data_IF_728057188537
#
_entry.id   IF_728057188537
#
_cell.length_a   1.000
_cell.length_b   1.000
_cell.length_c   1.000
_cell.angle_alpha   90.00
_cell.angle_beta   90.00
_cell.angle_gamma   90.00
#
_symmetry.space_group_name_H-M   'P 1'
#
loop_
_entity.id
_entity.type
_entity.pdbx_description
1 polymer ?
#
# COMPACT_ATOMS: atom_id res chain seq x y z
N UNK A 1 0.61 27.30 16.59
CA UNK A 1 -1.26 27.01 16.95
C UNK A 1 -1.27 25.44 16.69
N UNK A 2 -1.52 24.90 17.18
CA UNK A 2 -1.91 23.55 16.71
C UNK A 2 -2.92 23.41 15.93
N UNK A 3 -3.18 22.87 14.83
CA UNK A 3 -3.86 22.55 13.62
C UNK A 3 -4.61 21.18 13.83
N UNK A 4 -5.45 21.44 13.78
CA UNK A 4 -6.12 19.81 13.56
C UNK A 4 -6.67 19.34 12.26
N UNK A 5 -6.70 18.11 11.44
CA UNK A 5 -6.92 17.61 10.46
C UNK A 5 -7.67 16.19 10.29
N UNK A 6 -8.32 16.30 8.78
CA UNK A 6 -9.65 14.93 8.89
C UNK A 6 -8.33 14.65 7.33
N UNK A 7 -7.96 13.39 8.04
CA UNK A 7 -7.22 12.19 7.24
C UNK A 7 -8.73 11.44 6.71
N UNK A 8 -8.69 11.30 5.08
CA UNK A 8 -8.79 10.01 4.42
C UNK A 8 -8.05 8.83 3.76
N UNK A 9 -8.39 7.94 4.49
CA UNK A 9 -7.16 6.63 4.34
C UNK A 9 -8.07 5.39 3.40
N UNK A 10 -7.80 5.17 2.28
CA UNK A 10 -8.55 4.39 1.34
C UNK A 10 -7.55 3.19 1.08
N UNK A 11 -7.54 2.27 1.98
CA UNK A 11 -6.23 1.09 1.69
C UNK A 11 -7.76 -0.23 1.09
N UNK A 12 -6.65 -1.20 0.51
CA UNK A 12 -7.78 -2.17 -0.28
C UNK A 12 -8.67 -2.94 0.69
N UNK A 13 -8.51 -3.39 1.60
CA UNK A 13 -9.49 -4.22 2.64
C UNK A 13 -10.82 -3.15 3.50
N UNK A 14 -9.82 -2.20 4.08
CA UNK A 14 -10.63 -1.52 4.87
C UNK A 14 -10.40 0.14 4.26
N UNK A 15 -11.21 0.96 4.69
CA UNK A 15 -10.83 2.48 4.57
C UNK A 15 -10.85 3.30 5.95
N UNK A 16 -10.49 4.34 6.33
CA UNK A 16 -10.67 5.03 7.66
C UNK A 16 -11.01 6.49 7.40
N UNK A 17 -11.53 7.18 8.21
CA UNK A 17 -11.67 8.49 8.67
C UNK A 17 -10.86 8.73 9.75
N UNK A 18 -10.15 9.97 9.89
CA UNK A 18 -9.08 9.86 11.26
C UNK A 18 -9.56 11.68 11.41
N UNK A 19 -9.61 11.71 12.67
CA UNK A 19 -9.68 13.39 13.03
C UNK A 19 -8.34 12.93 13.83
N UNK A 20 -7.30 13.68 13.68
CA UNK A 20 -5.94 13.77 14.34
C UNK A 20 -5.56 15.66 14.30
N UNK A 21 -4.18 15.44 15.11
CA UNK A 21 -3.48 17.10 15.49
C UNK A 21 -2.67 16.66 14.77
N UNK A 22 -2.29 18.74 14.37
CA UNK A 22 -0.42 18.10 13.76
C UNK A 22 0.70 17.83 14.58
N UNK A 23 0.00 17.29 15.51
CA UNK A 23 1.21 16.40 16.43
C UNK A 23 1.14 15.19 16.23
N UNK A 24 0.17 14.81 14.83
CA UNK A 24 0.42 12.96 15.11
C UNK A 24 -0.43 12.77 15.90
N UNK A 25 -1.46 13.11 17.17
CA UNK A 25 -2.23 12.72 18.01
C UNK A 25 -3.61 12.52 17.32
N UNK A 26 -3.82 11.17 17.13
CA UNK A 26 -5.19 10.71 16.37
C UNK A 26 -6.40 11.15 17.68
N UNK A 27 -7.19 11.78 17.76
CA UNK A 27 -8.32 12.26 18.31
C UNK A 27 -9.72 11.32 18.52
N UNK A 28 -10.04 10.80 17.17
CA UNK A 28 -10.65 9.91 16.77
C UNK A 28 -10.58 9.34 15.49
N UNK A 29 -11.30 7.94 15.26
CA UNK A 29 -10.96 7.59 13.84
C UNK A 29 -12.45 6.14 13.64
N UNK A 30 -12.77 6.25 12.70
CA UNK A 30 -13.38 5.82 12.05
C UNK A 30 -13.31 4.60 11.02
N UNK A 31 -13.26 3.31 11.04
CA UNK A 31 -12.87 1.93 10.11
C UNK A 31 -14.16 1.50 9.51
N UNK A 32 -13.97 1.12 8.22
CA UNK A 32 -15.54 0.23 7.28
C UNK A 32 -14.75 -0.42 7.01
N UNK A 33 -15.24 -1.45 6.30
CA UNK A 33 -15.11 -2.93 5.04
C UNK A 33 -14.96 -2.03 3.82
N UNK A 34 -14.06 -2.09 3.29
CA UNK A 34 -14.11 -1.90 1.54
C UNK A 34 -15.24 -3.32 0.40
N UNK A 35 -16.53 -2.31 -0.08
CA UNK A 35 -16.97 -3.82 -1.05
C UNK A 35 -16.60 -3.51 -2.09
N UNK A 36 -16.49 -4.70 -2.96
CA UNK A 36 -16.62 -5.03 -4.07
C UNK A 36 -17.21 -5.87 -5.08
N UNK A 37 -17.87 -5.30 -6.26
CA UNK A 37 -18.34 -6.06 -7.17
C UNK A 37 -17.65 -6.98 -8.56
N UNK A 38 -18.32 -8.28 -8.46
CA UNK A 38 -17.52 -8.74 -9.34
C UNK A 38 -17.86 -8.45 -11.32
N UNK A 39 -17.39 -8.58 -11.67
CA UNK A 39 -17.98 -8.30 -13.25
C UNK A 39 -18.61 -9.77 -13.75
N UNK A 40 -19.83 -9.89 -14.56
CA UNK A 40 -20.12 -10.88 -14.93
C UNK A 40 -19.46 -11.50 -16.17
N UNK A 41 -19.26 -10.38 -16.77
CA UNK A 41 -17.97 -11.19 -18.42
C UNK A 41 -16.60 -11.92 -17.85
N UNK A 42 -16.26 -11.60 -16.46
CA UNK A 42 -14.99 -11.63 -16.19
C UNK A 42 -14.71 -12.34 -14.91
N UNK A 43 -14.23 -13.39 -14.35
CA UNK A 43 -14.12 -14.10 -12.67
C UNK A 43 -13.36 -13.35 -12.01
N UNK A 44 -12.18 -12.74 -12.38
CA UNK A 44 -11.17 -12.57 -12.04
C UNK A 44 -11.10 -10.34 -12.31
N UNK A 45 -11.95 -9.80 -12.89
CA UNK A 45 -12.21 -8.72 -12.87
C UNK A 45 -13.50 -8.32 -12.03
N UNK A 46 -12.79 -6.51 -11.14
CA UNK A 46 -13.84 -6.10 -10.19
C UNK A 46 -13.98 -5.32 -10.47
N UNK A 47 -15.10 -4.66 -9.53
CA UNK A 47 -14.91 -3.27 -9.59
C UNK A 47 -15.77 -2.88 -7.89
N UNK A 48 -15.83 -1.27 -8.29
CA UNK A 48 -16.61 -0.58 -6.60
C UNK A 48 -17.79 0.55 -7.52
N UNK A 49 -18.38 0.77 -7.17
CA UNK A 49 -19.59 1.84 -7.33
C UNK A 49 -19.12 3.17 -6.66
N UNK A 50 -18.59 4.11 -7.50
CA UNK A 50 -18.03 5.44 -6.12
C UNK A 50 -19.04 5.81 -5.60
N UNK A 51 -20.53 5.70 -6.06
CA UNK A 51 -21.34 6.50 -4.88
C UNK A 51 -21.57 6.01 -3.41
N UNK A 52 -21.43 4.22 -3.03
CA UNK A 52 -21.58 3.66 -2.52
C UNK A 52 -20.14 3.94 -1.49
N UNK A 53 -19.09 3.99 -1.96
CA UNK A 53 -18.01 4.25 -1.21
C UNK A 53 -17.76 5.92 -0.38
N UNK A 54 -18.56 6.86 -1.92
CA UNK A 54 -18.24 8.68 -1.42
C UNK A 54 -19.34 8.31 -0.25
N UNK A 55 -20.49 7.88 0.05
CA UNK A 55 -21.49 7.52 1.04
C UNK A 55 -21.19 7.18 2.54
N UNK A 56 -20.43 6.03 2.26
CA UNK A 56 -19.96 5.94 3.66
C UNK A 56 -18.48 6.66 3.91
N UNK A 57 -17.27 7.16 3.14
CA UNK A 57 -16.61 8.33 3.24
C UNK A 57 -17.08 9.56 4.18
N UNK A 58 -18.38 9.99 3.21
CA UNK A 58 -18.87 11.13 4.32
C UNK A 58 -19.54 10.98 5.64
N UNK A 59 -20.23 9.94 5.67
CA UNK A 59 -21.11 8.88 6.68
C UNK A 59 -19.83 9.42 8.11
N UNK A 60 -18.68 8.26 7.62
CA UNK A 60 -17.50 7.71 8.65
C UNK A 60 -17.24 9.46 9.03
N UNK A 61 -16.64 10.95 7.90
CA UNK A 61 -16.40 11.85 8.14
C UNK A 61 -17.57 13.05 9.06
N UNK A 62 -18.93 12.92 8.66
CA UNK A 62 -19.90 13.48 9.61
C UNK A 62 -19.87 12.63 10.70
N UNK A 63 -19.97 11.06 11.26
CA UNK A 63 -19.87 10.77 12.69
C UNK A 63 -18.50 11.53 13.62
N UNK A 64 -17.43 11.83 12.52
CA UNK A 64 -16.29 12.01 13.36
C UNK A 64 -16.74 13.89 13.79
N UNK A 65 -16.90 13.98 13.20
CA UNK A 65 -16.64 15.94 13.06
C UNK A 65 -18.26 16.29 14.52
N UNK A 66 -19.28 15.56 14.14
CA UNK A 66 -20.49 15.79 15.12
C UNK A 66 -19.90 15.29 16.24
N UNK A 67 -19.31 14.01 16.67
CA UNK A 67 -18.87 14.24 18.23
C UNK A 67 -17.82 15.06 18.65
N UNK A 68 -17.03 15.66 18.11
CA UNK A 68 -15.75 16.60 17.74
C UNK A 68 -16.24 17.97 17.20
N UNK A 69 -17.54 18.61 17.92
CA UNK A 69 -17.90 20.11 16.99
C UNK A 69 -17.14 21.24 17.45
N UNK A 70 -16.67 20.76 18.87
CA UNK A 70 -15.41 22.08 19.22
C UNK A 70 -13.83 21.78 18.67
N UNK A 71 -13.63 21.35 17.53
CA UNK A 71 -12.59 21.43 17.36
C UNK A 71 -12.34 21.78 15.42
N UNK A 72 -11.87 22.46 15.40
CA UNK A 72 -11.61 23.43 14.47
C UNK A 72 -10.80 22.53 13.28
N UNK A 73 -11.32 21.92 12.37
CA UNK A 73 -10.88 21.08 11.11
C UNK A 73 -9.98 22.33 10.27
N UNK A 74 -8.42 22.54 9.97
CA UNK A 74 -7.80 23.44 9.08
C UNK A 74 -8.10 23.09 7.91
N UNK A 75 -7.56 21.55 7.89
CA UNK A 75 -7.05 21.08 6.36
C UNK A 75 -7.55 19.53 6.40
N UNK A 76 -7.63 18.96 5.31
CA UNK A 76 -8.35 17.71 5.20
C UNK A 76 -7.49 17.37 3.64
N UNK A 77 -6.70 16.00 4.12
CA UNK A 77 -5.96 15.08 3.11
C UNK A 77 -6.23 13.86 3.00
N UNK A 78 -5.31 13.11 2.29
CA UNK A 78 -6.17 11.48 1.84
C UNK A 78 -4.82 10.44 1.28
N UNK A 79 -5.32 9.51 1.82
CA UNK A 79 -4.05 8.20 1.26
C UNK A 79 -4.71 7.49 0.47
N UNK A 80 -4.47 6.77 -0.67
CA UNK A 80 -5.18 5.99 -1.61
C UNK A 80 -4.08 4.32 -1.75
N UNK A 81 -5.06 2.98 -1.70
CA UNK A 81 -4.02 2.21 -2.17
C UNK A 81 -3.59 2.22 -3.83
N UNK A 82 -3.01 1.98 -4.09
CA UNK A 82 -1.69 2.43 -5.56
C UNK A 82 -2.89 1.50 -6.83
N UNK A 83 -2.38 1.39 -7.69
CA UNK A 83 -3.10 0.80 -8.93
C UNK A 83 -4.55 0.82 -9.30
N UNK A 84 -5.42 1.72 -8.25
CA UNK A 84 -6.85 2.26 -8.40
C UNK A 84 -7.36 3.58 -9.19
N UNK A 85 -8.06 3.03 -9.80
CA UNK A 85 -8.30 4.44 -10.31
C UNK A 85 -9.81 4.76 -10.51
N UNK A 86 -10.80 5.60 -10.82
CA UNK A 86 -12.12 6.39 -10.26
C UNK A 86 -12.16 6.71 -12.52
N UNK A 87 -13.14 6.56 -12.71
CA UNK A 87 -13.44 6.62 -14.51
C UNK A 87 -14.60 7.73 -14.09
N UNK A 88 -14.36 8.89 -14.51
CA UNK A 88 -16.02 9.71 -15.00
C UNK A 88 -16.26 10.05 -16.11
N UNK A 89 -17.86 10.48 -16.23
CA UNK A 89 -18.32 10.47 -17.77
C UNK A 89 -17.93 12.32 -18.05
N UNK A 90 -18.88 11.97 -19.27
CA UNK A 90 -18.86 13.35 -19.71
C UNK A 90 -19.38 14.87 -18.49
N UNK A 91 -20.19 14.14 -18.09
CA UNK A 91 -21.17 15.10 -17.20
C UNK A 91 -20.13 15.48 -15.61
N UNK A 92 -19.02 14.81 -15.49
CA UNK A 92 -18.23 15.10 -14.46
C UNK A 92 -18.47 13.87 -13.65
N UNK A 93 -19.69 12.93 -13.76
CA UNK A 93 -20.34 12.29 -12.47
C UNK A 93 -19.20 10.57 -12.42
N UNK A 94 -18.19 10.21 -11.18
CA UNK A 94 -17.98 9.12 -11.10
C UNK A 94 -18.53 7.56 -11.44
N UNK A 95 -18.20 7.01 -12.01
CA UNK A 95 -19.46 5.80 -12.81
C UNK A 95 -18.56 4.39 -12.35
N UNK A 96 -17.46 4.28 -12.35
CA UNK A 96 -16.71 3.10 -12.03
C UNK A 96 -15.41 3.23 -11.26
N UNK A 97 -15.41 2.93 -10.30
CA UNK A 97 -13.80 2.10 -9.90
C UNK A 97 -13.47 0.95 -10.30
N UNK A 98 -12.06 1.20 -10.55
CA UNK A 98 -11.00 -0.23 -10.68
C UNK A 98 -10.24 -0.39 -10.24
N UNK A 99 -10.23 -1.07 -8.73
CA UNK A 99 -9.22 -1.73 -7.65
C UNK A 99 -7.96 -2.26 -7.74
N UNK A 100 -6.90 -2.14 -7.24
CA UNK A 100 -5.61 -2.79 -7.34
C UNK A 100 -5.84 -4.49 -7.46
N UNK A 101 -7.49 -4.95 -7.25
CA UNK A 101 -7.11 -6.35 -7.28
C UNK A 101 -8.20 -6.85 -8.11
N UNK A 102 -8.43 -5.64 -9.31
CA UNK A 102 -8.81 -5.94 -10.51
C UNK A 102 -7.94 -6.46 -11.13
N UNK A 103 -8.02 -7.33 -12.04
CA UNK A 103 -7.24 -8.31 -13.11
C UNK A 103 -7.63 -9.07 -14.28
N UNK A 104 -8.94 -7.53 -14.51
CA UNK A 104 -9.21 -7.57 -15.90
C UNK A 104 -8.95 -7.56 -17.40
N UNK A 105 -7.71 -7.00 -17.35
CA UNK A 105 -6.41 -7.19 -18.31
C UNK A 105 -5.79 -8.20 -18.92
N UNK A 106 -5.69 -9.33 -17.49
CA UNK A 106 -4.66 -10.22 -17.31
C UNK A 106 -4.97 -11.10 -19.05
N UNK A 107 -6.00 -11.44 -19.50
CA UNK A 107 -6.21 -12.28 -20.46
C UNK A 107 -5.51 -11.87 -22.33
N UNK A 108 -5.90 -10.69 -21.78
CA UNK A 108 -4.56 -9.74 -23.22
C UNK A 108 -3.20 -9.09 -23.14
N UNK A 109 -2.50 -9.11 -22.22
CA UNK A 109 -1.22 -8.59 -21.77
C UNK A 109 -0.57 -9.90 -22.64
N UNK A 110 -0.70 -10.84 -23.62
CA UNK A 110 0.25 -11.03 -24.97
C UNK A 110 0.11 -10.29 -25.83
N UNK A 111 -0.99 -9.59 -26.03
CA UNK A 111 -1.22 -8.37 -27.17
C UNK A 111 -0.37 -7.31 -27.30
N UNK A 112 0.22 -6.91 -26.09
CA UNK A 112 1.24 -5.87 -25.28
C UNK A 112 3.05 -6.58 -25.58
N UNK A 113 3.89 -6.09 -26.67
CA UNK A 113 4.59 -6.76 -27.16
C UNK A 113 6.26 -5.73 -26.84
N UNK A 114 6.05 -4.29 -26.33
CA UNK A 114 6.91 -3.36 -25.71
C UNK A 114 7.40 -3.47 -24.41
N UNK A 115 7.11 -4.57 -23.71
CA UNK A 115 6.89 -4.87 -22.40
C UNK A 115 8.32 -4.05 -21.74
N UNK A 116 9.28 -4.23 -22.21
CA UNK A 116 10.67 -4.07 -21.63
C UNK A 116 10.49 -2.24 -21.94
N UNK A 117 10.39 -1.53 -23.12
CA UNK A 117 9.89 -0.14 -22.93
C UNK A 117 9.32 0.01 -22.35
N UNK A 118 8.29 -0.50 -21.71
CA UNK A 118 7.07 -0.20 -20.62
C UNK A 118 7.69 -0.42 -19.33
N UNK A 119 8.91 -0.96 -18.93
CA UNK A 119 9.23 -1.15 -17.57
C UNK A 119 10.51 0.01 -17.56
N UNK A 120 11.29 -0.06 -18.85
CA UNK A 120 11.97 1.18 -18.87
C UNK A 120 11.65 2.32 -18.52
N UNK A 121 10.44 2.92 -18.91
CA UNK A 121 9.97 4.71 -19.03
C UNK A 121 9.53 4.26 -17.89
N UNK A 122 8.38 2.97 -17.26
CA UNK A 122 7.33 3.33 -15.93
C UNK A 122 7.87 2.86 -14.61
N UNK A 123 9.23 2.34 -14.83
CA UNK A 123 9.35 1.69 -13.86
C UNK A 123 9.35 0.22 -13.47
N UNK A 124 7.92 -0.25 -13.76
CA UNK A 124 6.67 -1.07 -13.79
C UNK A 124 6.95 -2.23 -14.65
N UNK A 125 6.67 -3.40 -14.11
CA UNK A 125 6.69 -4.53 -15.26
C UNK A 125 5.52 -4.81 -15.79
N UNK A 126 5.30 -4.99 -17.19
CA UNK A 126 3.58 -4.96 -18.17
C UNK A 126 3.32 -6.14 -17.56
N UNK A 127 2.29 -5.85 -16.81
CA UNK A 127 1.49 -6.87 -15.84
C UNK A 127 0.16 -6.62 -15.98
N UNK A 128 -1.16 -7.49 -15.48
CA UNK A 128 -2.64 -7.14 -14.94
C UNK A 128 -2.95 -5.87 -14.18
N UNK A 129 -2.17 -5.98 -13.19
CA UNK A 129 -2.14 -5.26 -11.69
C UNK A 129 -2.08 -3.50 -12.04
N UNK A 130 -1.80 -3.08 -13.39
CA UNK A 130 -1.91 -1.74 -13.31
C UNK A 130 -2.98 -1.21 -14.12
N UNK A 131 -3.40 0.14 -13.99
CA UNK A 131 -5.06 0.84 -14.40
C UNK A 131 -4.62 0.59 -16.09
N UNK A 132 -3.56 0.80 -16.74
CA UNK A 132 -3.66 0.89 -18.27
C UNK A 132 -3.84 -0.76 -18.68
N UNK A 133 -3.41 -1.69 -18.04
CA UNK A 133 -3.79 -3.13 -18.55
C UNK A 133 -5.40 -3.10 -18.17
N UNK A 134 -6.26 -2.78 -16.81
CA UNK A 134 -7.48 -2.51 -16.48
C UNK A 134 -8.00 -2.26 -17.35
N UNK A 135 -7.59 -0.66 -17.81
CA UNK A 135 -8.40 -0.09 -19.20
C UNK A 135 -8.31 -0.89 -20.51
N UNK A 136 -7.53 -1.53 -20.29
CA UNK A 136 -6.98 -2.19 -21.80
C UNK A 136 -8.37 -3.26 -21.89
N UNK A 137 -8.62 -4.36 -20.53
CA UNK A 137 -9.49 -5.19 -20.29
C UNK A 137 -10.77 -4.88 -20.41
N UNK A 138 -11.23 -3.46 -19.84
CA UNK A 138 -12.72 -2.53 -19.77
C UNK A 138 -13.01 -2.24 -20.73
N UNK A 139 -11.74 -1.95 -21.70
CA UNK A 139 -12.06 -0.94 -23.37
C UNK A 139 -12.69 -3.01 -24.27
N UNK A 140 -12.17 -3.92 -23.94
CA UNK A 140 -12.25 -4.98 -24.57
C UNK A 140 -13.78 -5.74 -24.19
N UNK A 141 -14.34 -5.87 -22.77
CA UNK A 141 -15.37 -6.38 -22.18
C UNK A 141 -16.31 -5.29 -22.50
N UNK A 142 -16.14 -3.85 -22.26
CA UNK A 142 -17.45 -3.03 -21.96
C UNK A 142 -16.85 -2.07 -22.72
N UNK A 143 -17.27 -2.07 -24.32
CA UNK A 143 -17.00 -0.99 -25.04
C UNK A 143 -17.50 0.23 -25.46
N UNK A 144 -18.73 -0.10 -25.16
CA UNK A 144 -19.65 1.21 -24.99
C UNK A 144 -19.54 1.84 -23.57
N UNK A 145 -19.02 1.20 -22.30
CA UNK A 145 -19.03 1.96 -20.99
C UNK A 145 -17.32 2.33 -21.39
N UNK A 146 -16.64 1.94 -21.74
CA UNK A 146 -15.57 2.56 -21.79
C UNK A 146 -15.15 3.66 -22.61
N UNK A 147 -16.17 4.01 -23.66
CA UNK A 147 -16.65 5.18 -24.39
C UNK A 147 -16.73 6.35 -23.68
N UNK A 148 -17.84 6.02 -22.29
CA UNK A 148 -17.98 7.33 -21.41
C UNK A 148 -16.76 8.02 -20.83
N UNK A 149 -16.07 7.02 -20.21
CA UNK A 149 -14.40 7.90 -19.45
C UNK A 149 -14.48 8.92 -20.51
N UNK A 150 -14.33 9.99 -19.77
CA UNK A 150 -13.62 11.49 -20.30
C UNK A 150 -12.66 11.66 -19.21
N UNK A 151 -12.65 11.38 -18.05
CA UNK A 151 -11.54 11.58 -17.23
C UNK A 151 -11.30 10.97 -16.33
N UNK A 152 -10.26 10.25 -15.43
CA UNK A 152 -9.69 9.37 -14.57
C UNK A 152 -8.94 10.50 -13.39
N UNK A 153 -9.17 9.76 -12.16
CA UNK A 153 -7.85 9.58 -10.71
C UNK A 153 -7.41 8.87 -10.43
N UNK A 154 -6.69 9.22 -9.25
CA UNK A 154 -6.47 7.64 -8.36
C UNK A 154 -7.03 7.64 -7.35
N UNK A 155 -6.72 6.41 -6.74
CA UNK A 155 -8.02 6.54 -5.60
C UNK A 155 -7.59 7.96 -4.58
N UNK A 156 -6.90 8.40 -3.76
CA UNK A 156 -6.43 9.26 -3.28
C UNK A 156 -7.08 10.81 -3.62
N UNK A 157 -6.73 10.90 -4.60
CA UNK A 157 -7.27 12.53 -5.40
C UNK A 157 -8.21 12.49 -5.86
N UNK A 158 -9.47 11.15 -5.71
CA UNK A 158 -10.70 10.99 -6.09
C UNK A 158 -11.25 11.43 -4.55
N UNK A 159 -10.72 11.43 -3.01
CA UNK A 159 -11.04 12.16 -2.74
C UNK A 159 -10.87 13.52 -2.52
N UNK A 160 -9.62 13.91 -3.42
CA UNK A 160 -9.73 15.67 -3.65
C UNK A 160 -10.78 16.04 -4.11
N UNK A 161 -11.42 15.47 -5.35
CA UNK A 161 -12.40 15.94 -6.24
C UNK A 161 -14.09 15.52 -4.98
N UNK A 162 -14.04 14.53 -4.55
CA UNK A 162 -15.24 14.75 -3.54
C UNK A 162 -15.58 16.34 -2.48
N UNK A 163 -14.07 16.78 -1.81
CA UNK A 163 -13.87 17.81 -1.21
C UNK A 163 -13.85 19.34 -2.24
N UNK A 164 -13.57 18.91 -3.41
CA UNK A 164 -13.19 20.57 -4.24
C UNK A 164 -13.44 20.04 -5.56
N UNK A 165 -14.22 19.39 -6.21
CA UNK A 165 -14.90 18.97 -7.00
C UNK A 165 -13.59 19.28 -8.64
N UNK A 166 -12.22 19.39 -8.11
CA UNK A 166 -11.12 19.40 -8.76
C UNK A 166 -10.37 17.72 -9.08
N UNK A 167 -10.51 17.19 -10.31
CA UNK A 167 -9.97 16.50 -10.64
C UNK A 167 -8.48 16.30 -11.15
N UNK A 168 -7.27 15.84 -10.48
CA UNK A 168 -5.75 15.49 -10.53
C UNK A 168 -5.76 14.27 -10.10
N UNK A 169 -4.19 14.51 -10.21
CA UNK A 169 -3.18 13.07 -9.50
C UNK A 169 -1.95 13.28 -9.28
N UNK A 170 -1.31 12.74 -8.07
CA UNK A 170 -0.13 13.26 -7.57
C UNK A 170 0.74 12.33 -8.18
N UNK A 171 2.04 12.94 -8.29
CA UNK A 171 2.82 11.94 -9.03
C UNK A 171 3.39 10.68 -8.90
N UNK A 172 3.24 10.10 -7.66
CA UNK A 172 3.62 8.62 -6.79
C UNK A 172 2.30 7.72 -7.53
N UNK A 173 1.19 8.31 -7.48
CA UNK A 173 0.33 7.84 -8.32
C UNK A 173 -0.07 7.54 -9.81
N UNK A 174 0.29 8.91 -10.38
CA UNK A 174 0.40 8.86 -11.85
C UNK A 174 1.34 7.75 -12.06
N UNK A 175 2.84 7.18 -11.31
CA UNK A 175 3.57 6.14 -12.03
C UNK A 175 2.78 4.87 -11.63
N UNK A 176 1.94 4.80 -10.63
CA UNK A 176 0.94 3.51 -10.54
C UNK A 176 -0.48 3.37 -11.45
N UNK A 177 -0.13 4.42 -12.22
CA UNK A 177 -1.12 3.75 -13.59
C UNK A 177 -0.49 2.98 -14.72
N UNK A 178 1.08 2.70 -14.90
CA UNK A 178 1.85 2.40 -15.92
C UNK A 178 1.59 3.50 -17.50
N UNK A 179 1.08 4.46 -17.09
CA UNK A 179 0.63 5.20 -18.21
C UNK A 179 2.24 6.33 -18.47
N UNK A 180 2.67 6.92 -16.86
CA UNK A 180 3.28 7.97 -16.89
C UNK A 180 5.24 7.58 -17.12
N UNK A 181 5.17 8.51 -17.54
CA UNK A 181 7.06 8.25 -17.81
C UNK A 181 7.48 9.08 -16.90
N UNK A 182 8.34 8.42 -16.02
CA UNK A 182 9.38 8.66 -15.09
C UNK A 182 10.39 9.52 -15.04
N UNK A 183 10.95 9.57 -16.31
CA UNK A 183 12.30 10.16 -16.85
C UNK A 183 11.64 11.90 -17.15
N UNK A 184 11.00 11.95 -17.87
CA UNK A 184 10.17 12.86 -18.73
C UNK A 184 9.30 13.89 -17.46
N UNK A 185 8.98 12.69 -16.70
CA UNK A 185 7.42 13.65 -15.63
C UNK A 185 6.19 13.77 -16.35
N UNK A 186 5.70 13.09 -17.12
CA UNK A 186 5.33 13.78 -18.00
C UNK A 186 4.10 12.07 -18.49
N UNK A 187 2.90 11.90 -18.82
CA UNK A 187 1.86 11.00 -19.62
C UNK A 187 2.86 11.02 -20.87
N UNK A 188 2.77 9.56 -20.85
CA UNK A 188 3.34 9.04 -22.26
C UNK A 188 2.32 8.35 -23.43
N UNK A 189 2.21 9.61 -24.36
CA UNK A 189 1.81 9.30 -25.65
C UNK A 189 1.82 7.70 -26.11
N UNK A 190 3.13 7.23 -26.19
CA UNK A 190 3.48 6.47 -27.27
C UNK A 190 2.69 4.86 -26.04
N UNK A 191 2.97 5.13 -24.75
CA UNK A 191 2.46 4.09 -24.10
C UNK A 191 0.86 3.85 -24.07
N UNK A 192 0.17 5.27 -24.31
CA UNK A 192 -0.99 5.49 -24.51
C UNK A 192 -1.48 4.69 -25.63
N UNK A 193 -0.45 4.78 -26.39
CA UNK A 193 -1.23 4.55 -27.66
C UNK A 193 -0.42 3.00 -27.81
N UNK A 194 0.02 1.99 -27.22
CA UNK A 194 0.24 0.65 -27.30
C UNK A 194 -0.80 0.02 -26.16
N UNK A 195 -1.34 0.78 -25.07
CA UNK A 195 -2.69 0.52 -24.89
C UNK A 195 -3.92 0.60 -25.33
N UNK A 196 -3.88 1.83 -26.17
CA UNK A 196 -5.28 2.26 -27.00
C UNK A 196 -6.19 3.53 -26.02
N UNK A 197 -5.44 3.99 -25.13
CA UNK A 197 -6.13 4.48 -23.83
C UNK A 197 -5.93 6.46 -24.85
N UNK A 198 -6.74 7.14 -24.90
CA UNK A 198 -7.09 8.22 -24.98
C UNK A 198 -5.93 9.52 -24.17
N UNK A 199 -5.13 10.08 -24.45
CA UNK A 199 -4.68 11.19 -23.83
C UNK A 199 -5.67 12.02 -23.03
N UNK A 200 -6.67 12.36 -23.60
CA UNK A 200 -7.38 13.61 -23.14
C UNK A 200 -8.22 12.86 -21.63
N UNK A 201 -8.49 11.60 -21.80
CA UNK A 201 -8.69 10.89 -20.23
C UNK A 201 -8.08 11.50 -18.99
N UNK A 202 -6.78 11.65 -19.08
CA UNK A 202 -5.49 11.56 -17.68
C UNK A 202 -5.87 13.03 -17.38
N UNK A 203 -5.87 12.97 -16.10
CA UNK A 203 -6.00 14.35 -15.35
C UNK A 203 -4.83 15.32 -15.72
N UNK A 204 -5.12 16.42 -14.52
CA UNK A 204 -3.54 17.54 -14.71
C UNK A 204 -2.66 16.54 -13.64
N UNK A 205 -1.32 16.61 -13.36
CA UNK A 205 -0.47 16.15 -11.98
C UNK A 205 -0.16 17.34 -11.43
N UNK A 206 -0.36 17.11 -10.28
CA UNK A 206 -0.04 17.85 -8.97
C UNK A 206 0.56 17.31 -8.08
N UNK A 207 1.71 18.31 -7.08
CA UNK A 207 2.68 17.59 -6.24
C UNK A 207 2.00 17.24 -4.49
N UNK A 208 2.35 16.33 -4.16
CA UNK A 208 2.06 16.27 -2.62
C UNK A 208 1.97 17.61 -1.79
N UNK A 209 1.38 17.78 -0.82
CA UNK A 209 1.37 18.39 -0.37
C UNK A 209 1.09 20.30 -0.93
N UNK A 210 0.88 20.16 -1.97
CA UNK A 210 0.21 21.49 -2.81
C UNK A 210 -1.25 21.55 -2.22
N UNK A 211 -2.04 22.57 -2.30
CA UNK A 211 -3.07 22.72 -2.35
C UNK A 211 -4.12 23.16 -3.06
N UNK A 212 -4.89 22.11 -3.45
CA UNK A 212 -6.13 21.64 -4.16
C UNK A 212 -7.34 22.56 -3.98
N UNK A 213 -7.08 23.50 -3.14
CA UNK A 213 -8.35 24.46 -2.73
C UNK A 213 -9.13 24.12 -1.77
N UNK A 214 -9.97 25.25 -1.11
CA UNK A 214 -10.87 25.13 -0.20
C UNK A 214 -11.97 24.04 -0.64
N UNK A 215 -12.46 23.37 0.51
CA UNK A 215 -13.70 22.78 0.18
C UNK A 215 -14.86 23.38 -0.13
N UNK A 216 -15.24 22.53 -0.76
CA UNK A 216 -16.74 23.70 -1.63
C UNK A 216 -17.59 23.89 -0.57
N UNK A 217 -18.70 24.86 -0.62
CA UNK A 217 -20.03 25.31 0.32
C UNK A 217 -20.73 23.75 0.66
N UNK A 218 -21.15 23.40 -0.53
CA UNK A 218 -21.70 22.26 -0.40
C UNK A 218 -21.11 20.92 0.20
N UNK A 219 -19.93 20.97 0.52
CA UNK A 219 -19.21 19.82 1.36
C UNK A 219 -19.46 20.65 3.28
N UNK A 220 -18.92 21.93 2.85
CA UNK A 220 -18.40 22.09 4.30
C UNK A 220 -20.01 22.37 4.84
N UNK A 221 -21.19 22.98 4.09
CA UNK A 221 -22.36 22.62 4.80
C UNK A 221 -23.02 21.02 5.23
N UNK A 222 -22.57 19.97 4.28
CA UNK A 222 -23.13 18.68 4.77
C UNK A 222 -22.53 18.12 5.74
N UNK A 223 -20.84 18.57 5.75
CA UNK A 223 -20.10 17.95 7.26
C UNK A 223 -20.11 18.31 8.23
N UNK A 224 -20.28 20.10 8.29
CA UNK A 224 -20.28 20.88 8.85
C UNK A 224 -18.65 21.43 9.28
N UNK A 225 -17.60 21.07 8.57
CA UNK A 225 -16.18 21.45 8.45
C UNK A 225 -16.25 23.55 8.04
N UNK A 226 -15.67 24.09 8.40
CA UNK A 226 -14.95 25.16 8.21
C UNK A 226 -14.70 25.35 6.69
N UNK A 227 -15.47 26.67 6.10
CA UNK A 227 -15.38 26.64 4.63
C UNK A 227 -13.93 27.40 4.25
N UNK A 228 -13.19 27.58 5.37
CA UNK A 228 -11.71 27.79 5.18
C UNK A 228 -10.67 26.58 5.13
N UNK A 229 -11.22 25.52 5.42
CA UNK A 229 -10.49 24.21 5.45
C UNK A 229 -10.13 24.31 4.00
N UNK A 230 -8.87 23.77 3.41
CA UNK A 230 -8.19 23.40 2.45
C UNK A 230 -8.42 22.22 2.75
N UNK A 231 -8.08 21.37 1.35
CA UNK A 231 -7.91 19.91 0.42
C UNK A 231 -5.85 19.89 0.09
N UNK A 232 -5.67 18.88 0.86
CA UNK A 232 -4.18 19.08 0.67
C UNK A 232 -3.45 17.52 0.19
N UNK A 233 -3.31 17.69 -1.30
CA UNK A 233 -2.75 16.75 -2.00
C UNK A 233 -2.41 15.70 -1.20
N UNK A 234 -2.43 14.58 -0.95
CA UNK A 234 -2.04 13.70 -0.45
C UNK A 234 -1.05 12.27 -1.21
N UNK A 235 -1.12 11.04 -1.45
CA UNK A 235 -0.73 10.54 -2.57
C UNK A 235 -0.48 9.36 -2.47
N UNK A 236 0.44 7.96 -2.60
CA UNK A 236 -0.14 6.77 -2.68
C UNK A 236 0.58 6.33 -1.06
N UNK A 237 0.04 5.18 -0.05
CA UNK A 237 -0.05 4.78 0.84
C UNK A 237 1.75 4.39 1.37
N UNK A 238 2.09 3.67 0.79
CA UNK A 238 3.48 3.45 0.68
C UNK A 238 4.46 4.32 1.39
N UNK A 239 4.04 5.59 -0.33
CA UNK A 239 4.83 6.14 0.25
C UNK A 239 5.01 7.37 1.16
N UNK A 240 3.09 7.85 1.87
CA UNK A 240 3.06 8.10 2.53
C UNK A 240 3.10 7.95 4.06
N UNK A 241 3.48 6.54 4.37
CA UNK A 241 3.98 5.51 5.11
C UNK A 241 5.67 5.59 5.48
N UNK A 242 6.44 5.68 4.30
CA UNK A 242 8.14 6.38 4.52
C UNK A 242 7.81 7.35 5.02
N UNK A 243 7.17 8.18 4.52
CA UNK A 243 7.32 10.06 4.53
C UNK A 243 7.19 10.04 6.30
N UNK A 244 6.03 9.04 6.77
CA UNK A 244 5.90 9.19 8.56
C UNK A 244 6.89 8.75 9.09
N UNK A 245 7.83 7.71 8.42
CA UNK A 245 8.78 7.02 9.10
C UNK A 245 9.86 8.06 8.86
N UNK A 246 9.98 9.03 8.07
CA UNK A 246 11.44 10.11 8.10
C UNK A 246 12.12 8.87 7.19
N UNK A 247 12.10 7.63 6.55
CA UNK A 247 13.05 7.57 5.77
C UNK A 247 13.36 8.29 4.64
N UNK A 248 15.14 8.17 4.88
CA UNK A 248 15.39 9.02 3.89
C UNK A 248 16.40 8.24 2.72
N UNK A 249 17.46 9.29 2.13
CA UNK A 249 17.62 8.63 0.90
C UNK A 249 19.04 7.51 1.51
N UNK A 250 18.69 6.57 0.65
CA UNK A 250 19.51 5.40 1.49
C UNK A 250 18.93 4.06 2.52
N UNK A 251 17.89 4.75 3.09
CA UNK A 251 17.42 3.65 3.91
C UNK A 251 16.75 2.60 3.06
N UNK A 252 16.45 1.58 4.17
CA UNK A 252 15.54 0.28 3.64
C UNK A 252 14.63 0.57 4.96
N UNK A 253 13.31 0.75 4.48
CA UNK A 253 12.03 0.24 4.80
C UNK A 253 11.43 -0.89 4.56
N UNK A 254 10.35 -1.14 5.67
CA UNK A 254 9.31 -2.53 5.20
C UNK A 254 8.12 -1.72 5.51
N UNK A 255 6.90 -1.94 4.83
CA UNK A 255 5.98 -1.36 4.99
C UNK A 255 5.00 -2.27 5.34
N UNK A 256 4.63 -3.06 5.99
CA UNK A 256 4.04 -4.25 6.34
C UNK A 256 2.46 -4.37 6.60
N UNK A 257 1.78 -4.20 5.43
CA UNK A 257 0.14 -4.13 5.40
C UNK A 257 -0.23 -5.31 4.71
N UNK A 258 -1.36 -4.42 3.75
CA UNK A 258 -1.83 -5.78 3.26
C UNK A 258 -0.87 -7.03 2.27
N UNK A 259 -0.07 -5.98 2.08
CA UNK A 259 2.13 -6.74 1.05
C UNK A 259 2.02 -6.28 2.14
N UNK A 260 3.44 -6.37 1.65
CA UNK A 260 4.86 -6.35 2.71
C UNK A 260 6.04 -5.31 1.48
N UNK A 261 5.95 -4.28 1.14
CA UNK A 261 7.07 -3.99 -0.18
C UNK A 261 8.20 -3.73 1.45
N UNK A 262 9.35 -3.85 0.71
CA UNK A 262 10.38 -3.24 0.95
C UNK A 262 11.43 -2.65 -0.11
N UNK A 263 11.50 -1.47 0.92
CA UNK A 263 11.50 0.22 0.00
C UNK A 263 12.82 0.73 0.34
N UNK A 264 13.43 1.29 -0.41
CA UNK A 264 14.57 2.40 -0.69
C UNK A 264 13.92 3.74 -1.20
N UNK A 265 14.59 4.47 -0.59
CA UNK A 265 14.53 6.18 -1.08
C UNK A 265 16.07 6.30 -2.09
N UNK A 266 16.03 6.56 -3.13
CA UNK A 266 16.92 7.22 -4.01
C UNK A 266 16.75 8.87 -4.52
N UNK A 267 18.23 9.19 -4.75
CA UNK A 267 18.38 10.88 -5.68
C UNK A 267 17.78 10.75 -6.78
N UNK A 268 18.24 9.39 -7.52
CA UNK A 268 18.31 9.23 -9.10
C UNK A 268 17.01 7.56 -9.38
N UNK A 269 16.80 7.78 -10.31
CA UNK A 269 15.88 6.84 -10.82
C UNK A 269 17.06 5.17 -11.05
N UNK A 270 16.81 4.42 -10.39
CA UNK A 270 17.11 2.96 -10.60
C UNK A 270 16.66 2.54 -11.54
N UNK A 271 17.11 1.63 -12.44
CA UNK A 271 16.73 0.85 -13.62
C UNK A 271 17.82 -0.51 -13.56
N UNK A 272 16.85 -1.34 -13.35
CA UNK A 272 17.49 -2.77 -13.18
C UNK A 272 17.41 -3.29 -14.65
N UNK A 273 18.35 -3.94 -15.19
CA UNK A 273 18.46 -4.54 -16.55
C UNK A 273 17.83 -6.04 -16.74
N UNK A 274 17.92 -6.61 -15.00
CA UNK A 274 17.05 -8.01 -14.87
C UNK A 274 15.41 -7.67 -15.07
N UNK A 275 15.08 -6.22 -14.38
CA UNK A 275 13.62 -5.96 -14.39
C UNK A 275 13.31 -6.91 -12.74
N UNK A 276 14.21 -6.90 -11.89
CA UNK A 276 13.82 -7.36 -10.22
C UNK A 276 13.71 -5.97 -9.01
N UNK A 277 13.19 -5.17 -9.40
CA UNK A 277 12.48 -4.15 -8.56
C UNK A 277 11.56 -3.11 -9.59
N UNK A 278 10.69 -2.89 -8.63
CA UNK A 278 10.25 -1.51 -9.35
C UNK A 278 10.81 0.00 -9.15
N UNK A 279 10.61 0.93 -9.84
CA UNK A 279 10.95 2.21 -9.41
C UNK A 279 9.55 3.00 -9.76
N UNK A 280 9.61 4.12 -8.84
CA UNK A 280 8.56 5.10 -8.88
C UNK A 280 8.92 6.18 -8.43
N UNK A 281 8.22 7.20 -8.14
CA UNK A 281 8.41 8.71 -8.25
C UNK A 281 7.95 8.85 -6.72
N UNK A 282 8.45 9.21 -5.64
CA UNK A 282 8.13 9.37 -4.58
C UNK A 282 7.44 11.11 -4.53
N UNK A 283 6.62 10.92 -3.08
CA UNK A 283 5.74 12.12 -2.71
C UNK A 283 6.29 13.08 -3.40
N UNK A 284 5.57 14.02 -4.62
CA UNK A 284 5.74 15.54 -5.02
C UNK A 284 7.20 15.46 -6.27
N UNK A 285 7.89 14.02 -6.22
CA UNK A 285 8.24 13.67 -7.83
C UNK A 285 9.71 13.90 -7.99
N UNK A 286 10.14 14.51 -6.63
CA UNK A 286 11.59 14.94 -6.83
C UNK A 286 13.02 13.62 -6.44
N UNK A 287 12.48 13.06 -5.30
CA UNK A 287 13.11 11.19 -5.26
C UNK A 287 12.43 10.08 -6.00
N UNK A 288 12.84 8.76 -6.03
CA UNK A 288 12.34 7.74 -6.39
C UNK A 288 12.82 7.02 -5.31
N UNK A 289 11.63 6.23 -5.25
CA UNK A 289 11.58 4.92 -4.53
C UNK A 289 11.57 3.55 -4.94
N UNK A 290 12.74 2.79 -4.81
CA UNK A 290 12.88 1.35 -5.09
C UNK A 290 12.35 0.27 -4.94
N UNK A 291 11.58 -0.52 -4.98
CA UNK A 291 10.55 -1.70 -4.29
C UNK A 291 10.91 -2.68 -4.63
N UNK A 292 11.03 -3.83 -3.56
CA UNK A 292 10.64 -5.40 -3.72
C UNK A 292 9.59 -5.44 -3.11
N UNK A 293 8.79 -6.46 -3.92
CA UNK A 293 7.27 -6.83 -2.80
C UNK A 293 7.33 -8.61 -3.04
N UNK A 294 6.78 -9.49 -1.54
CA UNK A 294 6.22 -10.54 -1.75
C UNK A 294 5.24 -10.79 -1.96
N UNK A 295 4.12 -9.58 -2.30
CA UNK A 295 3.03 -9.80 -2.62
C UNK A 295 2.01 -9.87 -1.46
N UNK A 296 0.99 -10.54 -1.85
CA UNK A 296 -0.16 -10.44 -0.16
C UNK A 296 0.32 -10.98 0.59
N UNK A 297 0.29 -10.69 2.05
CA UNK A 297 1.10 -11.29 3.02
C UNK A 297 0.38 -10.81 4.42
N UNK A 298 0.08 -9.78 4.61
CA UNK A 298 -0.53 -9.24 5.92
C UNK A 298 -2.27 -9.56 6.02
N UNK A 299 -2.85 -9.31 4.94
CA UNK A 299 -4.03 -9.82 4.22
C UNK A 299 -3.92 -11.08 4.56
N UNK A 300 -3.40 -12.24 4.30
CA UNK A 300 -3.11 -13.54 4.42
C UNK A 300 -3.59 -14.11 6.35
N UNK A 301 -2.47 -13.35 7.07
CA UNK A 301 -2.32 -13.52 8.17
C UNK A 301 -3.90 -12.61 8.97
N UNK A 302 -4.15 -11.90 8.52
CA UNK A 302 -5.81 -10.88 9.40
C UNK A 302 -6.75 -12.37 8.37
N UNK A 303 -6.78 -12.66 7.89
CA UNK A 303 -7.79 -14.25 7.27
C UNK A 303 -7.64 -15.04 8.19
N UNK A 304 -6.22 -15.60 8.02
CA UNK A 304 -6.04 -16.81 8.97
C UNK A 304 -6.82 -16.31 10.42
N UNK A 305 -6.30 -15.46 11.22
CA UNK A 305 -6.25 -14.90 12.64
C UNK A 305 -7.89 -14.46 12.27
N UNK A 306 -8.74 -13.84 11.98
CA UNK A 306 -10.39 -14.29 11.75
C UNK A 306 -10.77 -15.33 11.69
N UNK A 307 -10.20 -16.52 10.92
CA UNK A 307 -10.77 -17.67 10.43
C UNK A 307 -10.58 -18.49 12.19
N UNK A 308 -9.15 -18.75 12.72
CA UNK A 308 -8.59 -19.49 13.67
C UNK A 308 -8.30 -18.80 15.07
N UNK A 309 -8.06 -17.37 15.12
CA UNK A 309 -8.16 -17.02 16.32
C UNK A 309 -9.24 -15.73 16.69
N UNK A 310 -10.58 -15.71 16.20
CA UNK A 310 -11.08 -14.81 16.31
C UNK A 310 -11.13 -13.98 17.34
N UNK A 311 -10.95 -14.02 18.66
CA UNK A 311 -11.13 -13.18 20.11
C UNK A 311 -9.76 -12.89 20.55
N UNK A 312 -8.68 -13.95 20.01
CA UNK A 312 -7.48 -13.72 20.37
C UNK A 312 -6.83 -12.20 19.95
N UNK A 313 -6.10 -11.63 21.22
CA UNK A 313 -5.69 -10.50 20.73
C UNK A 313 -4.13 -10.69 20.07
N UNK A 314 -3.58 -9.80 19.82
CA UNK A 314 -2.25 -9.61 19.51
C UNK A 314 -1.31 -9.77 20.09
N UNK A 315 -1.57 -9.88 21.48
CA UNK A 315 -0.66 -9.79 22.91
C UNK A 315 -0.70 -11.31 23.11
N UNK A 316 -1.69 -11.52 22.73
CA UNK A 316 -2.23 -13.27 23.55
C UNK A 316 -1.24 -14.08 22.53
N UNK A 317 -1.77 -13.47 21.37
CA UNK A 317 -1.03 -14.36 20.12
C UNK A 317 0.33 -14.57 20.41
N UNK A 318 1.00 -13.50 20.80
CA UNK A 318 2.49 -13.36 20.73
C UNK A 318 3.09 -14.04 22.02
N UNK A 319 2.59 -14.06 22.97
CA UNK A 319 2.44 -14.83 24.32
C UNK A 319 2.32 -16.65 24.12
N UNK A 320 1.78 -16.87 23.29
CA UNK A 320 1.41 -18.42 22.53
C UNK A 320 2.57 -18.79 21.61
N UNK A 321 3.31 -18.09 20.95
CA UNK A 321 3.79 -17.93 19.93
C UNK A 321 5.78 -17.64 20.88
N UNK A 322 5.79 -17.09 21.62
CA UNK A 322 6.90 -16.93 22.77
C UNK A 322 7.26 -18.52 23.35
N UNK A 323 6.03 -19.28 23.37
CA UNK A 323 6.38 -20.54 24.26
C UNK A 323 7.09 -21.68 23.28
N UNK A 324 6.82 -21.56 22.00
CA UNK A 324 7.42 -22.05 21.18
C UNK A 324 8.51 -22.04 20.73
N UNK A 325 9.64 -23.25 21.18
CA UNK A 325 11.11 -23.84 20.85
C UNK A 325 11.22 -24.35 19.82
N UNK A 326 10.29 -24.42 18.67
CA UNK A 326 11.16 -25.44 17.27
C UNK A 326 9.85 -25.53 16.75
N UNK A 327 9.20 -25.77 15.24
CA UNK A 327 8.42 -25.66 14.62
C UNK A 327 8.01 -26.93 14.00
N UNK A 328 6.82 -27.05 13.98
CA UNK A 328 6.28 -28.75 12.98
C UNK A 328 5.40 -28.19 11.88
N UNK A 329 5.38 -27.70 11.20
CA UNK A 329 5.05 -27.18 9.88
C UNK A 329 5.78 -25.73 9.22
N UNK A 330 5.59 -25.76 7.98
CA UNK A 330 6.19 -24.27 7.41
C UNK A 330 4.49 -24.30 6.81
N UNK A 331 4.74 -22.67 6.39
CA UNK A 331 3.36 -22.09 5.81
C UNK A 331 4.57 -21.58 4.17
N UNK A 332 3.69 -21.44 3.18
CA UNK A 332 3.51 -21.00 2.27
C UNK A 332 2.00 -20.42 1.58
N UNK A 333 1.80 -18.65 1.76
CA UNK A 333 0.88 -18.15 1.40
C UNK A 333 1.41 -16.89 0.91
N UNK A 334 2.58 -16.15 0.84
CA UNK A 334 2.97 -15.20 0.19
C UNK A 334 2.75 -15.17 -1.68
N UNK A 335 1.83 -14.22 -2.02
CA UNK A 335 1.50 -14.57 -3.54
C UNK A 335 2.02 -14.31 -4.39
N UNK A 336 3.84 -13.90 -4.65
CA UNK A 336 4.63 -13.76 -5.59
C UNK A 336 6.23 -13.68 -5.05
N UNK A 337 6.28 -14.66 -6.07
CA UNK A 337 8.10 -14.78 -6.47
C UNK A 337 8.24 -13.29 -7.37
N UNK A 338 8.99 -12.63 -6.55
CA UNK A 338 8.78 -11.10 -7.18
C UNK A 338 10.21 -11.13 -8.39
N UNK A 339 11.23 -11.89 -7.65
CA UNK A 339 12.41 -11.91 -8.93
C UNK A 339 11.85 -12.80 -9.99
N UNK A 340 11.08 -13.25 -9.67
CA UNK A 340 10.92 -14.06 -10.68
C UNK A 340 9.46 -13.70 -11.82
N UNK A 341 9.17 -13.25 -11.52
CA UNK A 341 7.72 -12.44 -11.62
C UNK A 341 6.32 -13.32 -11.76
N UNK A 342 6.18 -13.89 -10.72
CA UNK A 342 5.76 -15.43 -11.03
C UNK A 342 4.89 -15.11 -9.63
N UNK A 343 3.56 -15.24 -9.79
CA UNK A 343 2.57 -14.74 -9.07
C UNK A 343 2.15 -16.48 -8.67
N UNK A 344 2.25 -17.17 -7.55
CA UNK A 344 1.88 -17.89 -6.73
C UNK A 344 0.86 -18.82 -6.66
N UNK A 345 0.32 -19.31 -7.24
CA UNK A 345 -1.08 -19.89 -7.50
C UNK A 345 -1.64 -21.05 -6.40
N UNK A 346 -0.47 -22.02 -5.40
CA UNK A 346 -0.97 -22.46 -4.70
C UNK A 346 -0.08 -22.39 -3.72
N UNK A 347 -1.02 -22.60 -2.64
CA UNK A 347 -0.43 -22.31 -0.98
C UNK A 347 -0.78 -23.31 -0.20
N UNK A 348 -0.20 -23.29 0.84
CA UNK A 348 -0.59 -24.41 2.17
C UNK A 348 0.31 -24.30 3.26
N UNK A 349 -0.17 -25.58 4.19
CA UNK A 349 1.03 -26.12 4.86
C UNK A 349 1.49 -27.32 4.49
N UNK A 350 2.99 -27.68 4.50
CA UNK A 350 3.71 -28.54 4.82
C UNK A 350 4.30 -29.18 6.41
N UNK A 351 3.82 -30.25 6.33
CA UNK A 351 4.34 -30.75 7.93
C UNK A 351 5.10 -32.05 7.57
N UNK A 352 6.09 -32.36 8.57
CA UNK A 352 6.34 -34.19 8.88
C UNK A 352 5.35 -35.28 9.24
N UNK A 353 5.39 -36.41 7.88
CA UNK A 353 4.84 -37.68 8.94
C UNK A 353 5.29 -38.40 9.71
N UNK A 354 5.04 -38.93 10.67
CA UNK A 354 3.50 -39.12 10.69
C UNK A 354 2.86 -37.76 11.42
N UNK A 355 1.59 -37.15 11.74
CA UNK A 355 0.88 -36.07 12.17
C UNK A 355 1.69 -35.98 13.08
N UNK A 356 2.07 -34.53 13.63
CA UNK A 356 3.08 -34.56 15.14
C UNK A 356 1.96 -34.32 16.27
N UNK A 357 2.10 -35.29 17.20
CA UNK A 357 1.21 -35.78 18.37
C UNK A 357 1.09 -33.84 19.84
N UNK A 358 1.68 -33.36 19.26
CA UNK A 358 2.05 -32.37 20.58
C UNK A 358 1.77 -30.74 19.48
N UNK A 359 0.79 -30.80 18.30
CA UNK A 359 0.54 -29.39 17.43
C UNK A 359 -0.62 -29.23 18.17
N UNK A 360 -0.80 -27.56 17.78
CA UNK A 360 -1.65 -26.67 18.22
C UNK A 360 -1.74 -25.87 17.42
N UNK A 361 -2.76 -24.87 17.62
CA UNK A 361 -3.04 -23.51 16.71
C UNK A 361 -2.44 -22.90 16.90
N UNK A 362 -0.96 -22.49 17.75
CA UNK A 362 -0.02 -21.57 17.91
C UNK A 362 0.98 -22.32 16.60
N UNK A 363 1.23 -23.26 16.16
CA UNK A 363 2.46 -23.76 15.18
C UNK A 363 1.45 -23.43 14.16
N UNK A 364 0.21 -23.34 13.99
CA UNK A 364 -0.15 -22.80 12.17
C UNK A 364 0.37 -21.64 12.42
N UNK A 365 -0.57 -20.34 13.25
CA UNK A 365 0.16 -19.20 13.35
C UNK A 365 1.51 -18.78 13.77
N UNK A 366 2.46 -19.53 14.12
CA UNK A 366 3.73 -19.52 13.86
C UNK A 366 4.17 -19.56 12.42
N UNK A 367 4.00 -21.00 11.46
CA UNK A 367 3.83 -20.93 10.39
C UNK A 367 4.05 -19.62 9.43
N UNK A 368 2.38 -19.04 9.49
CA UNK A 368 1.98 -18.48 8.76
C UNK A 368 2.82 -16.99 9.03
N UNK A 369 3.41 -16.41 10.06
CA UNK A 369 4.24 -15.31 10.46
C UNK A 369 5.61 -15.54 9.80
N UNK A 370 5.99 -16.96 10.33
CA UNK A 370 7.33 -17.34 9.68
C UNK A 370 7.58 -17.25 7.51
N UNK A 371 6.15 -17.70 7.05
CA UNK A 371 6.12 -17.35 5.70
C UNK A 371 6.39 -16.30 5.65
N UNK A 372 5.64 -15.08 5.92
CA UNK A 372 5.59 -13.18 5.85
C UNK A 372 7.28 -12.86 6.29
N UNK A 373 7.51 -13.06 7.48
CA UNK A 373 8.99 -12.61 7.67
C UNK A 373 10.04 -13.85 6.98
N UNK A 374 9.85 -14.82 6.18
CA UNK A 374 11.04 -15.46 5.10
C UNK A 374 10.42 -14.54 3.81
N UNK A 375 9.39 -14.44 3.60
CA UNK A 375 9.49 -13.87 2.27
C UNK A 375 9.68 -12.21 1.65
N UNK A 376 9.33 -11.60 3.32
CA UNK A 376 10.34 -9.71 2.91
C UNK A 376 11.43 -10.27 3.41
N UNK A 377 12.13 -11.16 4.17
CA UNK A 377 13.87 -11.42 3.91
C UNK A 377 13.91 -11.33 2.61
N UNK A 378 13.36 -12.56 1.58
CA UNK A 378 14.00 -12.95 0.59
C UNK A 378 13.94 -11.50 -0.33
N UNK A 379 12.88 -10.98 -0.55
CA UNK A 379 12.41 -9.59 -0.41
C UNK A 379 14.08 -8.27 -0.63
N UNK A 380 14.05 -8.21 1.06
CA UNK A 380 15.30 -7.47 1.52
C UNK A 380 16.84 -8.16 0.84
N UNK A 381 17.18 -9.30 0.67
CA UNK A 381 17.98 -9.84 -0.03
C UNK A 381 18.69 -9.29 -1.20
N UNK A 382 17.21 -9.59 -1.71
CA UNK A 382 17.08 -9.14 -3.57
C UNK A 382 17.47 -7.13 -3.58
N UNK A 383 16.40 -7.07 -2.87
CA UNK A 383 16.73 -5.22 -2.98
C UNK A 383 18.72 -4.78 -2.48
N UNK A 384 18.94 -5.35 -1.65
CA UNK A 384 20.95 -4.92 -0.90
C UNK A 384 21.30 -5.69 -2.33
N UNK A 385 21.15 -6.82 -2.95
CA UNK A 385 21.98 -7.27 -3.96
C UNK A 385 22.28 -5.97 -4.87
N UNK A 386 21.13 -5.48 -5.74
CA UNK A 386 20.64 -4.13 -6.23
C UNK A 386 21.70 -3.23 -5.90
N UNK A 387 20.81 -2.91 -4.56
CA UNK A 387 21.19 -1.49 -4.09
C UNK A 387 21.73 -1.52 -2.64
N UNK A 388 23.22 -1.91 -2.45
CA UNK A 388 24.31 -1.64 -1.18
C UNK A 388 23.78 -1.01 -0.35
N UNK A 389 23.45 -1.55 0.70
CA UNK A 389 23.15 -0.89 2.26
C UNK A 389 23.70 -1.03 3.34
N UNK A 390 24.14 0.34 3.77
CA UNK A 390 25.32 -0.06 4.85
C UNK A 390 24.74 -0.08 6.28
N UNK A 391 23.88 0.71 6.66
CA UNK A 391 22.99 0.59 7.39
C UNK A 391 23.24 -0.03 8.20
N UNK A 392 23.01 -0.01 9.82
CA UNK A 392 23.38 -1.65 10.79
C UNK A 392 21.56 -1.66 10.93
N UNK A 393 20.58 -1.03 10.59
CA UNK A 393 18.89 -0.98 10.58
C UNK A 393 18.35 -1.09 9.93
N UNK A 394 17.04 -1.13 9.99
CA UNK A 394 15.80 -1.37 8.75
C UNK A 394 14.88 -0.49 9.95
N UNK A 395 13.92 0.48 8.78
CA UNK A 395 12.73 0.96 9.36
C UNK A 395 11.95 -0.21 9.35
N UNK A 396 10.78 0.00 9.76
CA UNK A 396 9.47 -0.87 9.93
C UNK A 396 8.14 -0.06 10.40
N UNK A 397 6.82 -0.27 9.49
CA UNK A 397 5.78 0.47 9.68
C UNK A 397 4.42 -0.48 9.36
N UNK A 398 3.35 -0.16 9.56
CA UNK A 398 2.08 -0.61 8.98
C UNK A 398 2.08 -2.03 10.43
N UNK A 399 0.41 -2.02 9.73
CA UNK A 399 0.03 -2.99 10.99
C UNK A 399 0.57 -4.19 11.20
N UNK A 400 0.89 -5.09 10.33
CA UNK A 400 1.78 -6.36 10.52
C UNK A 400 2.99 -6.26 11.59
N UNK A 401 3.53 -5.37 11.67
CA UNK A 401 4.30 -4.85 13.11
C UNK A 401 3.73 -4.76 14.63
N UNK A 402 2.55 -5.35 14.63
CA UNK A 402 1.79 -5.52 15.72
C UNK A 402 2.04 -6.71 16.22
N UNK A 403 2.97 -7.86 15.44
CA UNK A 403 3.05 -9.24 15.65
C UNK A 403 4.76 -9.02 16.20
N UNK A 404 5.07 -9.15 17.37
CA UNK A 404 6.53 -8.87 18.11
C UNK A 404 7.29 -9.92 17.84
N UNK A 405 6.73 -11.68 17.55
CA UNK A 405 6.88 -12.36 16.54
C UNK A 405 7.95 -11.82 15.51
N UNK A 406 6.88 -11.19 14.43
CA UNK A 406 7.20 -11.00 13.37
C UNK A 406 8.56 -9.89 13.27
N UNK A 407 8.63 -9.16 14.36
CA UNK A 407 9.74 -8.33 14.51
C UNK A 407 10.81 -8.88 14.75
N UNK A 408 10.73 -9.74 15.92
CA UNK A 408 11.85 -10.59 16.34
C UNK A 408 12.40 -11.64 15.10
N UNK A 409 11.67 -12.05 13.98
CA UNK A 409 11.98 -12.76 13.15
C UNK A 409 12.57 -12.16 12.07
N UNK A 410 12.31 -10.78 11.69
CA UNK A 410 12.45 -9.91 10.66
C UNK A 410 13.93 -9.64 11.15
N UNK A 411 14.13 -8.98 12.60
CA UNK A 411 16.01 -8.66 13.28
C UNK A 411 16.61 -9.73 12.89
N UNK A 412 16.08 -10.97 13.37
CA UNK A 412 16.99 -12.14 13.00
C UNK A 412 17.51 -12.50 11.88
N UNK A 413 16.42 -12.59 11.15
CA UNK A 413 17.16 -13.00 9.23
C UNK A 413 17.46 -12.19 9.09
N UNK A 414 17.56 -10.72 9.47
CA UNK A 414 18.42 -9.67 8.22
C UNK A 414 19.55 -9.30 9.07
N UNK A 415 19.09 -10.10 10.24
CA UNK A 415 20.98 -9.62 11.46
C UNK A 415 20.87 -8.40 11.33
N UNK A 416 20.40 -6.98 11.07
CA UNK A 416 19.82 -5.68 11.76
C UNK A 416 18.97 -5.31 12.91
N UNK A 417 18.84 -4.25 13.18
CA UNK A 417 18.00 -3.73 14.30
C UNK A 417 16.71 -3.17 13.31
N UNK A 418 15.60 -3.91 13.39
CA UNK A 418 14.31 -3.40 12.97
C UNK A 418 13.39 -2.28 14.22
N UNK A 419 14.04 -1.11 13.63
CA UNK A 419 13.64 0.08 14.35
C UNK A 419 11.87 0.59 13.86
N UNK A 420 11.30 1.61 14.65
CA UNK A 420 10.17 1.90 14.51
C UNK A 420 9.13 2.87 15.16
N UNK A 421 9.12 3.99 14.67
CA UNK A 421 8.44 4.87 15.41
C UNK A 421 7.15 4.69 15.81
N UNK A 422 6.93 6.06 16.82
CA UNK A 422 5.58 6.08 17.54
C UNK A 422 4.29 6.31 16.67
N UNK A 423 3.10 5.35 16.21
CA UNK A 423 2.61 5.55 15.63
C UNK A 423 2.36 4.42 13.70
N UNK A 424 3.88 3.76 14.10
CA UNK A 424 3.92 3.23 12.81
C UNK A 424 2.73 2.32 12.58
N UNK A 425 1.91 1.62 13.38
CA UNK A 425 0.55 1.30 12.82
C UNK A 425 -0.13 2.02 11.99
N UNK A 426 -0.23 3.31 12.24
CA UNK A 426 -0.86 4.46 11.53
C UNK A 426 -0.66 5.39 10.47
N UNK A 427 0.66 4.88 9.73
CA UNK A 427 1.77 5.58 9.41
C UNK A 427 1.16 6.33 7.92
N UNK A 428 0.26 5.76 7.05
CA UNK A 428 -0.61 6.36 5.96
C UNK A 428 -0.81 8.04 6.78
N UNK A 429 -2.05 7.55 7.46
CA UNK A 429 -2.64 8.79 8.36
C UNK A 429 -1.29 9.80 8.68
N UNK A 430 -0.30 9.27 9.65
CA UNK A 430 1.05 10.14 9.71
C UNK A 430 1.62 11.21 8.50
N UNK A 431 1.91 10.22 7.45
CA UNK A 431 2.38 11.08 6.20
C UNK A 431 1.36 11.98 5.96
N UNK A 432 0.00 11.56 5.75
CA UNK A 432 -0.97 12.98 5.62
C UNK A 432 -0.68 14.06 6.59
N UNK A 433 -0.32 13.79 7.76
CA UNK A 433 -0.16 15.21 8.52
C UNK A 433 0.99 15.49 8.18
N UNK A 434 2.22 15.14 8.12
CA UNK A 434 3.08 15.83 7.56
C UNK A 434 3.08 16.74 6.78
N UNK A 435 2.80 15.94 5.30
CA UNK A 435 2.28 17.02 4.09
C UNK A 435 1.59 18.10 4.34
N UNK A 436 0.42 17.96 5.10
CA UNK A 436 -0.24 18.86 5.91
C UNK A 436 0.01 20.18 6.43
N UNK A 437 1.09 19.76 7.53
CA UNK A 437 1.97 20.23 8.23
C UNK A 437 3.34 21.02 7.01
N UNK A 438 3.45 20.12 6.32
CA UNK A 438 4.52 21.42 5.36
C UNK A 438 3.94 22.49 4.53
N UNK A 439 2.59 22.12 4.11
CA UNK A 439 1.77 22.92 3.69
C UNK A 439 1.98 24.13 4.65
N UNK A 440 1.35 24.03 5.54
CA UNK A 440 1.01 24.93 6.60
C UNK A 440 2.04 25.72 7.35
N UNK A 441 3.21 25.26 7.22
CA UNK A 441 4.43 25.81 7.62
C UNK A 441 4.78 25.62 9.15
N UNK A 442 4.21 24.15 9.41
CA UNK A 442 4.34 23.69 10.62
C UNK A 442 5.56 22.78 10.78
N UNK A 443 6.14 23.17 11.41
CA UNK A 443 7.80 22.03 11.68
C UNK A 443 6.94 20.59 12.22
N UNK A 444 7.76 19.58 11.18
CA UNK A 444 7.44 18.16 11.52
C UNK A 444 8.37 17.91 12.49
N UNK A 445 8.00 18.25 13.56
CA UNK A 445 9.63 17.51 14.82
C UNK A 445 9.19 16.20 14.43
N UNK A 446 10.34 15.53 14.28
CA UNK A 446 10.58 14.04 14.56
C UNK A 446 9.91 13.86 15.89
N UNK A 447 8.89 12.65 15.65
CA UNK A 447 8.69 12.39 17.42
C UNK A 447 10.05 12.28 17.99
N UNK A 448 9.66 13.14 19.37
CA UNK A 448 10.95 13.29 20.46
C UNK A 448 10.80 11.38 21.09
N UNK A 449 9.52 10.75 20.66
CA UNK A 449 10.21 9.23 21.77
C UNK A 449 11.03 8.41 20.62
N UNK A 450 12.12 7.71 21.46
CA UNK A 450 13.11 6.77 21.02
C UNK A 450 12.30 5.77 19.92
N UNK A 451 12.82 5.62 19.39
CA UNK A 451 12.51 4.77 18.49
C UNK A 451 12.01 3.14 18.96
N UNK A 452 11.47 2.50 19.03
CA UNK A 452 11.40 0.67 19.50
C UNK A 452 11.83 -0.06 18.63
N UNK A 453 12.82 -0.54 19.11
CA UNK A 453 14.13 -1.27 18.74
C UNK A 453 14.01 -2.74 19.12
N UNK A 454 13.76 -3.60 17.52
CA UNK A 454 14.17 -5.29 17.84
C UNK A 454 15.68 -5.36 17.45
N UNK A 455 16.08 -5.75 18.13
CA UNK A 455 17.94 -6.44 18.21
C UNK A 455 17.68 -7.72 17.46
N UNK A 456 18.53 -8.09 16.53
CA UNK A 456 19.20 -9.52 15.85
C UNK A 456 19.35 -10.29 17.43
N UNK A 457 19.03 -11.42 17.18
CA UNK A 457 19.84 -12.42 18.57
C UNK A 457 20.95 -12.76 17.83
N UNK A 458 21.63 -12.72 19.14
CA UNK A 458 23.02 -12.87 19.27
C UNK A 458 23.44 -14.59 18.71
N UNK A 459 21.79 -15.45 18.79
CA UNK A 459 22.87 -17.14 18.98
C UNK A 459 22.88 -17.44 16.99
N UNK A 460 23.79 -17.95 16.38
CA UNK A 460 23.48 -18.00 14.79
C UNK A 460 22.72 -19.23 14.92
N UNK A 461 21.79 -19.59 15.60
CA UNK A 461 21.03 -21.07 15.00
C UNK A 461 19.64 -20.29 15.63
N UNK A 462 18.83 -19.42 15.29
CA UNK A 462 17.16 -19.20 15.75
C UNK A 462 16.52 -19.83 14.92
N UNK A 463 15.25 -20.11 15.83
CA UNK A 463 13.87 -20.54 15.21
C UNK A 463 13.81 -20.39 13.75
N UNK A 464 13.92 -19.42 13.57
CA UNK A 464 13.59 -18.63 12.05
C UNK A 464 14.23 -18.65 11.18
N UNK A 465 15.71 -18.55 11.31
CA UNK A 465 16.62 -18.89 10.73
C UNK A 465 16.93 -20.78 10.09
N UNK A 466 16.17 -21.77 11.03
CA UNK A 466 16.13 -23.01 10.42
C UNK A 466 14.76 -22.39 9.81
N UNK A 467 13.72 -22.43 10.04
CA UNK A 467 12.40 -22.38 9.56
C UNK A 467 12.56 -21.83 8.24
N UNK A 468 13.67 -21.22 7.99
CA UNK A 468 13.92 -20.45 6.90
C UNK A 468 14.67 -21.59 5.35
N UNK A 469 15.56 -21.83 6.15
CA UNK A 469 15.77 -23.33 5.59
C UNK A 469 14.95 -24.40 4.81
N UNK A 470 14.51 -25.10 5.93
CA UNK A 470 12.98 -25.50 5.58
C UNK A 470 12.20 -25.39 4.48
N UNK A 471 11.61 -23.85 4.89
CA UNK A 471 10.72 -22.99 4.08
C UNK A 471 11.09 -23.00 2.63
N UNK A 472 12.00 -22.84 1.87
CA UNK A 472 12.50 -22.62 0.43
C UNK A 472 12.27 -23.68 0.14
N UNK A 473 12.95 -24.77 0.80
CA UNK A 473 12.27 -25.97 0.01
C UNK A 473 11.11 -26.66 -0.38
N UNK A 474 10.35 -26.38 0.84
CA UNK A 474 8.58 -26.69 1.02
C UNK A 474 8.05 -25.73 -0.34
N UNK A 475 8.61 -24.26 -0.01
CA UNK A 475 7.93 -23.42 -0.95
C UNK A 475 8.57 -24.00 -3.04
N UNK A 476 9.25 -24.26 -3.13
CA UNK A 476 9.51 -24.59 -4.49
C UNK A 476 9.05 -25.61 -4.53
N UNK A 477 8.54 -27.03 -3.66
CA UNK A 477 7.67 -28.20 -4.16
C UNK A 477 6.33 -27.68 -4.00
N UNK A 478 5.74 -26.43 -3.27
CA UNK A 478 4.07 -26.60 -3.90
C UNK A 478 3.83 -25.49 -5.47
N UNK A 479 5.62 -24.97 -5.53
CA UNK A 479 5.29 -23.87 -6.56
C UNK A 479 6.82 -24.02 -7.46
N UNK A 480 6.91 -25.55 -8.25
CA UNK A 480 7.57 -25.83 -8.95
C UNK A 480 8.06 -25.07 -9.75
#
# INVERSE_FOLDING_TARGET
MDKNYLIVDLGTGNSRVALVTSTGKIIDMVSFENEYKRDDLYEDAQYFIPGDWKKKILDGCKKIIDAHKDVKISGVSSSGARETIVCYDENGNDFIGLPNIDNRGAKWMDEIHEKSYIYEKTGRWCTEDFPAAKMMGYRKMHREDFMKIKKITSLSEWIGEIFTGKIVIEPSMACETQLYDIDDHKWSEKICAIYKIPMEVLPEVMNASESLGKITDKISNELGIDKDAEFIIGGADTQLAAKAMNVKVGDICIVSGTTSPVITILDEKYYDEKERCWTDLNLGGKTYQVETNPGVTGNNFQRFKKLMFNDTSYEELDEMLAKKKDFVCTASFSSLNFSQKKSLKKGGFVMRAPFPQNMDLADYALAVLSDIACSIYVQYQNLREMIPNSNDYILGCGGGFKSKYLCHAIADLTGRELRMYEGFDQATVLGCVKLLNEHFGIDNKASTSEPLIYKPNSSPDTLIERYFQEWRVNRNILNP
#
